data_IF_730823955740
#
_entry.id   IF_730823955740
#
_cell.length_a   1.000
_cell.length_b   1.000
_cell.length_c   1.000
_cell.angle_alpha   90.00
_cell.angle_beta   90.00
_cell.angle_gamma   90.00
#
_symmetry.space_group_name_H-M   'P 1'
#
loop_
_entity.id
_entity.type
_entity.pdbx_description
1 polymer ?
#
# COMPACT_ATOMS: atom_id res chain seq x y z
N UNK A 1 22.32 -5.28 8.47
CA UNK A 1 23.02 -4.07 7.42
C UNK A 1 22.32 -3.57 6.33
N UNK A 2 22.87 -2.48 6.17
CA UNK A 2 21.79 -1.47 5.42
C UNK A 2 22.31 -2.19 4.12
N UNK A 3 21.46 -2.16 2.77
CA UNK A 3 21.34 -2.09 1.39
C UNK A 3 22.27 -1.53 0.64
N UNK A 4 23.18 -1.65 -0.26
CA UNK A 4 23.92 -1.45 -0.80
C UNK A 4 23.03 0.25 -1.98
N UNK A 5 23.32 0.80 -1.99
CA UNK A 5 22.53 2.73 -2.89
C UNK A 5 22.04 1.65 -4.22
N UNK A 6 23.32 1.44 -4.63
CA UNK A 6 23.56 0.47 -6.24
C UNK A 6 22.76 -1.00 -6.52
N UNK A 7 21.74 -1.18 -5.25
CA UNK A 7 21.36 -2.37 -5.08
C UNK A 7 20.42 -2.32 -6.55
N UNK A 8 19.12 -1.29 -6.69
CA UNK A 8 18.37 -1.63 -7.47
C UNK A 8 18.82 -1.37 -8.91
N UNK A 9 20.23 -0.66 -9.09
CA UNK A 9 20.36 -0.70 -10.67
C UNK A 9 20.84 -2.35 -10.60
N UNK A 10 21.70 -2.38 -9.82
CA UNK A 10 22.06 -4.19 -10.38
C UNK A 10 20.86 -5.22 -10.52
N UNK A 11 20.13 -5.15 -9.70
CA UNK A 11 18.73 -5.74 -9.87
C UNK A 11 18.47 -5.83 -11.56
N UNK A 12 18.40 -4.11 -11.83
CA UNK A 12 17.54 -4.57 -13.24
C UNK A 12 18.70 -4.89 -14.10
N UNK A 13 20.17 -4.69 -14.09
CA UNK A 13 21.22 -5.70 -14.87
C UNK A 13 20.87 -6.87 -14.87
N UNK A 14 20.74 -7.66 -14.03
CA UNK A 14 20.23 -8.96 -13.73
C UNK A 14 19.09 -9.22 -14.23
N UNK A 15 17.86 -8.94 -14.09
CA UNK A 15 16.41 -8.71 -14.50
C UNK A 15 16.91 -9.10 -16.07
N UNK A 16 17.58 -8.02 -17.13
CA UNK A 16 17.85 -8.09 -18.11
C UNK A 16 18.17 -9.25 -18.78
N UNK A 17 18.85 -10.30 -17.90
CA UNK A 17 19.31 -11.68 -19.00
C UNK A 17 18.03 -12.43 -18.13
N UNK A 18 17.70 -12.56 -16.52
CA UNK A 18 16.68 -13.49 -16.27
C UNK A 18 15.16 -13.69 -16.37
N UNK A 19 14.73 -12.03 -17.49
CA UNK A 19 13.14 -11.80 -17.32
C UNK A 19 12.35 -11.96 -16.48
N UNK A 20 13.10 -11.91 -15.04
CA UNK A 20 12.43 -12.26 -14.18
C UNK A 20 12.86 -11.08 -12.43
N UNK A 21 12.22 -10.33 -12.14
CA UNK A 21 11.86 -9.44 -11.48
C UNK A 21 12.24 -10.60 -9.60
N UNK A 22 11.56 -10.65 -8.94
CA UNK A 22 11.86 -11.45 -8.28
C UNK A 22 13.65 -12.33 -7.91
N UNK A 23 13.37 -12.79 -9.12
CA UNK A 23 14.38 -14.09 -9.35
C UNK A 23 15.41 -13.05 -9.33
N UNK A 24 16.04 -11.83 -9.72
CA UNK A 24 16.88 -10.88 -10.36
C UNK A 24 17.37 -10.23 -8.73
N UNK A 25 16.03 -9.75 -7.92
CA UNK A 25 16.81 -9.37 -6.46
C UNK A 25 17.18 -10.72 -5.85
N UNK A 26 16.30 -12.14 -6.26
CA UNK A 26 17.21 -13.00 -5.30
C UNK A 26 18.76 -13.35 -5.23
N UNK A 27 18.69 -13.04 -7.25
CA UNK A 27 20.55 -13.19 -7.13
C UNK A 27 21.21 -12.36 -6.77
N UNK A 28 20.93 -10.66 -6.86
CA UNK A 28 21.33 -9.81 -6.05
C UNK A 28 21.75 -9.54 -5.03
N UNK A 29 20.56 -10.17 -4.19
CA UNK A 29 20.85 -10.46 -2.85
C UNK A 29 21.75 -11.66 -2.15
N UNK A 30 21.69 -12.74 -2.68
CA UNK A 30 22.04 -13.99 -2.76
C UNK A 30 24.14 -13.67 -2.96
N UNK A 31 24.47 -12.40 -3.60
CA UNK A 31 25.75 -12.23 -3.97
C UNK A 31 26.64 -11.19 -2.73
N UNK A 32 25.77 -10.83 -1.66
CA UNK A 32 25.50 -10.59 -0.38
C UNK A 32 26.41 -11.69 0.63
N UNK A 33 25.75 -13.01 0.62
CA UNK A 33 26.21 -13.38 1.12
C UNK A 33 27.28 -14.93 0.97
N UNK A 34 28.44 -15.08 1.78
CA UNK A 34 29.60 -15.68 1.19
C UNK A 34 29.19 -17.03 1.61
N UNK A 35 28.29 -18.02 2.33
CA UNK A 35 28.08 -18.82 2.28
C UNK A 35 27.10 -19.28 1.77
N UNK A 36 26.91 -20.70 0.31
CA UNK A 36 26.22 -21.11 -0.57
C UNK A 36 24.92 -21.51 -0.14
N UNK A 37 24.94 -21.90 1.06
CA UNK A 37 23.36 -22.36 2.13
C UNK A 37 22.56 -21.58 2.29
N UNK A 38 23.06 -20.28 2.75
CA UNK A 38 21.96 -18.97 2.90
C UNK A 38 21.65 -18.49 1.49
N UNK A 39 22.42 -18.49 0.76
CA UNK A 39 21.75 -18.13 -0.89
C UNK A 39 20.66 -18.82 -1.17
N UNK A 40 20.69 -20.15 -1.05
CA UNK A 40 19.29 -21.06 -1.26
C UNK A 40 17.95 -20.75 -0.81
N UNK A 41 18.24 -20.04 0.84
CA UNK A 41 17.77 -19.65 1.58
C UNK A 41 16.63 -18.35 1.75
N UNK A 42 17.19 -17.73 0.36
CA UNK A 42 16.93 -16.72 0.41
C UNK A 42 14.80 -16.70 -0.20
N UNK A 43 14.70 -17.04 -1.14
CA UNK A 43 13.41 -17.42 -1.67
C UNK A 43 12.73 -19.10 -1.34
N UNK A 44 13.30 -19.62 -0.37
CA UNK A 44 12.78 -20.43 0.31
C UNK A 44 11.72 -20.59 0.58
N UNK A 45 10.57 -21.74 0.16
CA UNK A 45 8.61 -21.90 0.07
C UNK A 45 8.43 -21.05 -0.32
N UNK A 46 8.59 -19.50 -0.44
CA UNK A 46 8.55 -18.74 -1.25
C UNK A 46 7.96 -18.33 -2.94
N UNK A 47 6.69 -17.93 -2.89
CA UNK A 47 6.15 -17.51 -4.63
C UNK A 47 6.67 -16.35 -4.77
N UNK A 48 6.75 -15.67 -6.28
CA UNK A 48 7.07 -14.55 -6.34
C UNK A 48 6.00 -13.60 -5.84
N UNK A 49 4.91 -13.87 -6.00
CA UNK A 49 3.37 -13.21 -5.73
C UNK A 49 4.10 -12.88 -4.26
N UNK A 50 4.32 -13.69 -3.28
CA UNK A 50 4.47 -13.28 -1.77
C UNK A 50 5.42 -11.90 -1.42
N UNK A 51 6.53 -11.79 -2.51
CA UNK A 51 6.89 -10.74 -2.10
C UNK A 51 6.72 -9.46 -3.11
N UNK A 52 6.44 -9.80 -3.93
CA UNK A 52 5.18 -8.71 -4.86
C UNK A 52 4.66 -8.57 -4.28
N UNK A 53 3.62 -8.62 -3.49
CA UNK A 53 1.94 -8.41 -3.06
C UNK A 53 2.17 -7.41 -1.40
N UNK A 54 3.50 -8.11 -0.87
CA UNK A 54 4.03 -7.53 0.85
C UNK A 54 4.87 -6.03 0.78
N UNK A 55 5.70 -6.05 -0.85
CA UNK A 55 6.25 -4.94 -1.38
C UNK A 55 5.17 -3.66 -2.04
N UNK A 56 4.17 -4.40 -2.35
CA UNK A 56 3.12 -3.60 -2.94
C UNK A 56 2.20 -3.15 -2.00
N UNK A 57 1.84 -3.47 -0.94
CA UNK A 57 1.34 -3.43 0.67
C UNK A 57 2.28 -1.93 1.57
N UNK A 58 3.31 -2.57 1.37
CA UNK A 58 4.49 -1.25 2.18
C UNK A 58 4.33 0.10 1.70
N UNK A 59 4.12 -0.34 -0.17
CA UNK A 59 4.04 1.03 -0.89
C UNK A 59 2.98 1.64 -0.94
N UNK A 60 1.94 1.05 -0.68
CA UNK A 60 0.75 1.80 -0.77
C UNK A 60 0.36 2.09 0.86
N UNK A 61 1.20 1.63 1.59
CA UNK A 61 0.92 2.51 3.06
C UNK A 61 1.90 3.77 2.83
N UNK A 62 2.85 3.68 2.23
CA UNK A 62 3.87 4.95 2.21
C UNK A 62 3.30 6.12 1.18
N UNK A 63 2.54 5.50 0.47
CA UNK A 63 1.33 7.01 -0.70
C UNK A 63 0.05 7.04 0.37
N UNK A 64 -0.50 6.12 0.80
CA UNK A 64 -1.83 6.43 1.91
C UNK A 64 -1.16 7.88 2.91
N UNK A 65 -0.25 7.21 3.56
CA UNK A 65 0.35 8.47 4.04
C UNK A 65 0.84 9.70 3.87
N UNK A 66 1.49 9.72 2.70
CA UNK A 66 1.65 11.11 1.77
C UNK A 66 0.64 11.77 1.46
N UNK A 67 -0.39 10.96 0.67
CA UNK A 67 -1.62 11.62 0.05
C UNK A 67 -2.44 12.11 1.66
N UNK A 68 -3.07 11.16 2.59
CA UNK A 68 -3.34 12.19 3.87
C UNK A 68 -2.90 13.20 4.20
N UNK A 69 -1.36 13.88 4.01
CA UNK A 69 -0.97 14.82 4.42
C UNK A 69 -0.84 15.67 3.31
N UNK A 70 -1.05 15.87 2.14
CA UNK A 70 -1.36 16.46 1.32
C UNK A 70 -2.76 17.04 1.40
N UNK A 71 -3.80 16.44 2.01
CA UNK A 71 -5.75 16.39 1.36
C UNK A 71 -5.21 17.65 2.80
N UNK A 72 -4.76 16.82 3.65
CA UNK A 72 -4.82 17.68 5.11
C UNK A 72 -4.48 18.67 5.10
N UNK A 73 -3.34 19.39 4.49
CA UNK A 73 -2.64 21.06 3.90
C UNK A 73 -4.19 21.66 3.13
N UNK A 74 -4.70 21.05 2.05
CA UNK A 74 -5.87 21.81 1.37
C UNK A 74 -6.94 21.76 2.35
N UNK A 75 -7.37 20.88 3.07
CA UNK A 75 -8.18 21.01 4.05
C UNK A 75 -8.18 22.22 5.00
N UNK A 76 -7.02 22.42 5.54
CA UNK A 76 -6.67 23.42 6.32
C UNK A 76 -6.71 25.00 5.30
N UNK A 77 -5.94 24.66 4.22
CA UNK A 77 -6.58 26.19 3.35
C UNK A 77 -8.13 26.82 2.96
N UNK A 78 -8.66 24.96 2.78
CA UNK A 78 -10.04 25.08 2.88
C UNK A 78 -10.91 25.56 3.60
N UNK A 79 -10.48 25.65 4.89
CA UNK A 79 -10.90 25.65 6.55
C UNK A 79 -10.10 27.57 6.87
N UNK A 80 -9.28 28.04 6.52
CA UNK A 80 -9.01 29.61 6.45
C UNK A 80 -9.96 30.23 5.60
N UNK A 81 -10.08 29.44 3.73
CA UNK A 81 -11.24 30.16 3.25
C UNK A 81 -12.58 30.66 3.47
N UNK A 82 -13.11 29.16 4.41
CA UNK A 82 -14.11 29.00 4.87
C UNK A 82 -14.58 30.15 6.22
N UNK A 83 -13.89 30.15 7.14
CA UNK A 83 -13.91 31.54 7.84
C UNK A 83 -13.77 32.63 7.49
N UNK A 84 -12.54 32.89 6.51
CA UNK A 84 -12.77 34.14 6.10
C UNK A 84 -13.88 34.83 5.10
N UNK A 85 -14.71 33.94 4.70
CA UNK A 85 -16.00 34.45 3.93
C UNK A 85 -17.23 33.26 4.35
N UNK A 86 -17.01 33.32 5.87
CA UNK A 86 -18.00 32.65 6.39
C UNK A 86 -19.61 33.60 6.11
N UNK A 87 -19.28 34.95 6.51
CA UNK A 87 -20.42 36.01 6.02
C UNK A 87 -20.82 36.77 4.53
N UNK A 88 -19.79 36.49 3.75
CA UNK A 88 -19.63 36.97 2.60
C UNK A 88 -21.32 36.01 1.88
N UNK A 89 -22.15 36.98 1.51
CA UNK A 89 -23.56 36.48 1.15
C UNK A 89 -23.47 36.40 -0.58
N UNK A 90 -24.10 35.62 -0.98
CA UNK A 90 -24.13 34.88 -2.15
C UNK A 90 -24.98 34.54 -2.84
N UNK A 91 -25.93 34.54 -4.57
CA UNK A 91 -26.83 33.84 -4.86
C UNK A 91 -26.60 32.96 -5.31
N UNK A 92 -27.31 31.35 -4.24
CA UNK A 92 -26.61 30.23 -4.83
C UNK A 92 -28.01 29.91 -6.72
N UNK A 93 -27.93 29.03 -7.12
CA UNK A 93 -28.01 29.01 -8.83
C UNK A 93 -28.96 27.23 -8.49
N UNK A 94 -29.44 27.11 -8.90
CA UNK A 94 -30.55 25.89 -9.45
C UNK A 94 -31.02 25.75 -10.74
N UNK A 95 -30.41 24.53 -11.82
CA UNK A 95 -30.35 24.53 -12.93
C UNK A 95 -29.76 25.90 -13.87
N UNK A 96 -28.98 26.56 -13.37
CA UNK A 96 -28.54 28.10 -13.72
C UNK A 96 -29.07 29.02 -13.22
N UNK A 97 -30.38 28.73 -13.13
CA UNK A 97 -31.07 29.76 -12.69
C UNK A 97 -31.04 30.80 -11.18
N UNK A 98 -31.34 31.84 -10.87
CA UNK A 98 -31.36 32.26 -9.43
C UNK A 98 -32.17 31.26 -8.51
N UNK A 99 -31.51 30.75 -7.15
CA UNK A 99 -32.38 30.48 -6.44
C UNK A 99 -31.88 30.93 -4.92
N UNK A 100 -32.41 30.55 -3.60
CA UNK A 100 -32.49 31.02 -2.45
C UNK A 100 -30.66 31.70 -2.32
N UNK A 101 -30.04 32.98 -1.66
CA UNK A 101 -28.92 33.31 -0.64
C UNK A 101 -28.60 32.20 -0.15
N UNK A 102 -27.39 32.12 -0.15
CA UNK A 102 -26.05 31.44 0.58
C UNK A 102 -24.79 32.67 1.04
N UNK A 103 -23.81 31.64 1.47
CA UNK A 103 -22.64 32.23 1.93
C UNK A 103 -21.64 31.54 0.95
N UNK A 104 -20.37 32.16 0.61
CA UNK A 104 -19.46 31.23 0.21
C UNK A 104 -18.20 30.85 0.84
N UNK A 105 -18.53 31.36 2.19
CA UNK A 105 -18.10 29.91 3.37
C UNK A 105 -18.74 28.71 3.46
N UNK A 106 -20.12 29.10 3.41
CA UNK A 106 -20.72 27.96 2.99
C UNK A 106 -20.77 26.72 1.87
N UNK A 107 -20.45 27.34 1.08
CA UNK A 107 -20.05 26.56 -0.12
C UNK A 107 -18.66 26.21 -0.34
N UNK A 108 -18.05 26.95 0.34
CA UNK A 108 -16.30 25.97 0.51
C UNK A 108 -16.58 25.38 1.60
N UNK A 109 -17.31 25.09 2.77
CA UNK A 109 -17.36 24.08 3.61
C UNK A 109 -17.93 22.88 2.66
N UNK A 110 -18.29 22.79 2.12
CA UNK A 110 -19.01 21.75 1.15
C UNK A 110 -17.66 20.61 0.87
N UNK A 111 -16.95 21.41 -0.14
CA UNK A 111 -15.72 20.68 -0.24
C UNK A 111 -14.77 19.84 0.93
N UNK A 112 -14.74 21.03 1.98
CA UNK A 112 -14.00 20.62 3.17
C UNK A 112 -13.98 19.66 3.55
N UNK A 113 -15.96 19.52 3.81
CA UNK A 113 -16.06 18.61 4.63
C UNK A 113 -16.11 17.52 3.77
N UNK A 114 -16.35 17.40 2.97
CA UNK A 114 -15.92 16.19 1.41
C UNK A 114 -15.20 15.20 1.81
N UNK A 115 -13.72 16.19 2.04
CA UNK A 115 -12.12 15.77 1.98
C UNK A 115 -11.97 15.19 3.27
N UNK A 116 -12.17 15.77 4.19
CA UNK A 116 -12.39 14.90 5.27
C UNK A 116 -13.68 13.70 5.49
N UNK A 117 -14.16 13.81 5.28
CA UNK A 117 -14.88 12.14 5.05
C UNK A 117 -13.90 11.08 3.83
N UNK A 118 -13.24 11.47 2.93
CA UNK A 118 -12.92 10.38 2.01
C UNK A 118 -11.11 10.26 2.59
N UNK A 119 -10.38 11.19 3.42
CA UNK A 119 -9.63 10.72 4.39
C UNK A 119 -10.12 9.74 5.64
N UNK A 120 -11.07 9.81 6.41
CA UNK A 120 -11.77 9.17 7.04
C UNK A 120 -11.78 7.75 6.56
N UNK A 121 -12.16 7.12 5.37
CA UNK A 121 -12.21 6.55 4.52
C UNK A 121 -11.31 6.17 4.43
N UNK A 122 -10.18 6.00 4.23
CA UNK A 122 -8.90 6.17 3.77
C UNK A 122 -8.05 5.49 4.68
N UNK A 123 -8.57 6.12 6.13
CA UNK A 123 -7.39 5.74 7.39
C UNK A 123 -7.88 4.45 7.47
N UNK A 124 -9.38 4.06 7.34
CA UNK A 124 -9.57 2.69 7.80
C UNK A 124 -9.01 1.36 6.96
N UNK A 125 -8.36 1.53 5.70
CA UNK A 125 -7.87 0.64 4.81
C UNK A 125 -6.96 0.24 5.30
N UNK A 126 -7.03 -1.27 5.19
CA UNK A 126 -5.59 -1.96 5.83
C UNK A 126 -5.27 -2.23 4.58
N UNK A 127 -3.49 -2.27 4.67
CA UNK A 127 -2.17 -3.03 3.52
C UNK A 127 -2.33 -4.45 3.51
N UNK A 128 -2.60 -5.48 2.71
CA UNK A 128 -2.83 -6.33 3.00
C UNK A 128 -1.47 -7.15 1.99
N UNK A 129 -1.15 -8.40 2.34
CA UNK A 129 -0.45 -9.34 1.75
C UNK A 129 -0.39 -10.37 1.59
N UNK A 130 -0.17 -11.68 0.72
CA UNK A 130 -0.50 -12.97 0.99
C UNK A 130 1.23 -13.22 1.40
N UNK A 131 1.21 -14.27 1.67
CA UNK A 131 2.19 -15.06 2.34
C UNK A 131 2.13 -16.97 2.21
N UNK A 132 1.75 -17.24 1.77
CA UNK A 132 1.34 -18.89 1.57
C UNK A 132 2.12 -19.89 0.32
N UNK A 133 2.92 -19.02 -0.51
CA UNK A 133 3.14 -19.80 -1.41
C UNK A 133 2.51 -19.80 -2.49
N UNK A 134 2.85 -21.05 -3.74
CA UNK A 134 2.16 -20.72 -4.96
C UNK A 134 1.08 -20.36 -5.35
N UNK A 135 0.00 -21.02 -4.34
CA UNK A 135 -0.98 -21.28 -4.16
C UNK A 135 -1.79 -21.14 -3.04
N UNK A 136 -1.34 -20.43 -2.61
CA UNK A 136 -1.83 -19.59 -1.11
C UNK A 136 -2.31 -20.52 0.05
N UNK A 137 -1.80 -21.93 -0.04
CA UNK A 137 -2.37 -23.33 0.82
C UNK A 137 -1.36 -23.60 1.46
N UNK A 138 -0.28 -22.94 1.53
CA UNK A 138 1.09 -23.34 2.05
C UNK A 138 1.73 -24.97 2.29
N UNK A 139 1.42 -25.42 1.16
CA UNK A 139 1.94 -27.17 0.56
C UNK A 139 3.36 -27.68 0.49
N UNK A 140 4.04 -26.53 0.30
CA UNK A 140 5.38 -27.03 0.59
C UNK A 140 5.91 -26.76 1.80
N UNK A 141 5.46 -25.64 2.35
CA UNK A 141 5.41 -24.95 3.69
C UNK A 141 5.34 -26.95 4.97
N UNK A 142 4.17 -27.24 4.99
CA UNK A 142 3.33 -27.81 5.60
C UNK A 142 4.34 -29.32 5.50
N UNK A 143 4.52 -29.80 4.17
CA UNK A 143 5.45 -31.08 3.60
C UNK A 143 6.56 -30.97 4.32
N UNK A 144 7.69 -29.76 4.40
CA UNK A 144 8.75 -30.00 5.25
C UNK A 144 8.96 -29.77 6.69
N UNK A 145 8.12 -28.79 7.08
CA UNK A 145 8.14 -28.52 8.48
C UNK A 145 6.29 -28.16 8.92
N UNK A 146 5.92 -29.45 9.88
CA UNK A 146 4.67 -29.56 10.46
C UNK A 146 4.05 -28.23 11.59
N UNK A 147 4.35 -27.10 10.96
CA UNK A 147 3.97 -26.00 11.72
C UNK A 147 2.71 -25.07 11.65
N UNK A 148 2.18 -24.67 12.04
CA UNK A 148 1.20 -23.55 11.63
C UNK A 148 1.63 -21.97 11.37
N UNK A 149 1.90 -22.19 10.11
CA UNK A 149 2.23 -21.30 8.88
C UNK A 149 1.75 -19.98 8.98
N UNK A 150 0.31 -20.32 8.85
CA UNK A 150 -0.81 -18.98 9.16
C UNK A 150 -0.86 -17.99 10.06
N UNK A 151 -0.18 -18.63 11.78
CA UNK A 151 0.06 -17.79 12.34
C UNK A 151 1.64 -17.28 12.25
N UNK A 152 2.16 -17.99 11.83
CA UNK A 152 4.15 -17.38 11.38
C UNK A 152 4.12 -15.90 10.37
N UNK A 153 2.67 -16.31 9.65
CA UNK A 153 3.03 -15.18 8.47
C UNK A 153 2.22 -13.97 8.75
N UNK A 154 1.05 -14.13 9.64
CA UNK A 154 0.71 -13.07 10.29
C UNK A 154 1.38 -12.50 11.24
N UNK A 155 2.33 -12.94 11.75
CA UNK A 155 3.38 -12.28 13.13
C UNK A 155 4.21 -11.67 11.93
N UNK A 156 4.65 -12.05 11.11
CA UNK A 156 5.91 -11.55 10.18
C UNK A 156 5.21 -10.59 9.72
N UNK A 157 4.46 -10.52 9.00
CA UNK A 157 3.80 -9.21 7.92
C UNK A 157 3.49 -8.17 9.18
N UNK A 158 2.79 -8.39 10.66
CA UNK A 158 2.39 -7.66 10.96
C UNK A 158 3.37 -6.88 11.83
N UNK A 159 4.78 -7.11 11.67
CA UNK A 159 6.26 -6.47 12.26
C UNK A 159 5.75 -5.01 11.01
N UNK A 160 5.36 -5.19 9.64
CA UNK A 160 5.12 -3.91 8.89
C UNK A 160 4.04 -3.56 8.36
N UNK A 161 3.31 -3.89 9.98
CA UNK A 161 1.51 -3.12 9.85
C UNK A 161 0.95 -4.01 8.61
N UNK A 162 1.30 -4.98 8.19
CA UNK A 162 0.24 -5.47 6.96
C UNK A 162 -0.20 -6.49 7.50
N UNK A 163 -1.66 -6.69 6.96
CA UNK A 163 -2.29 -7.61 6.70
C UNK A 163 -2.21 -8.82 6.48
N UNK A 164 -2.56 -10.55 7.00
CA UNK A 164 -2.43 -11.75 6.02
C UNK A 164 -3.62 -11.91 5.10
N UNK A 165 -3.55 -11.43 4.45
CA UNK A 165 -4.86 -12.18 3.05
C UNK A 165 -4.44 -13.49 3.40
N UNK A 166 -5.31 -14.76 4.15
CA UNK A 166 -5.13 -15.83 4.40
C UNK A 166 -5.42 -16.61 3.30
N UNK A 167 -7.14 -15.94 2.49
CA UNK A 167 -7.67 -16.75 1.90
C UNK A 167 -7.45 -16.13 0.77
N UNK A 168 -6.54 -15.89 -0.37
CA UNK A 168 -5.75 -16.29 -1.34
C UNK A 168 -5.39 -17.31 -2.66
N UNK A 169 -5.15 -17.33 -3.85
CA UNK A 169 -4.98 -17.98 -4.96
C UNK A 169 -3.08 -17.62 -4.68
N UNK A 170 -2.82 -18.12 -6.05
CA UNK A 170 -1.07 -17.48 -6.76
C UNK A 170 -1.16 -16.33 -5.93
N UNK A 171 -2.03 -15.42 -6.24
CA UNK A 171 -2.09 -14.03 -6.42
C UNK A 171 -2.66 -13.24 -5.07
N UNK A 172 -2.42 -12.31 -4.77
CA UNK A 172 -3.14 -11.55 -3.98
C UNK A 172 -4.33 -10.62 -4.66
N UNK A 173 -5.24 -10.61 -4.39
CA UNK A 173 -6.66 -9.88 -4.78
C UNK A 173 -6.71 -8.59 -4.84
N UNK A 174 -5.47 -7.47 -4.79
CA UNK A 174 -5.61 -6.59 -4.37
C UNK A 174 -6.48 -5.47 -4.29
N UNK A 175 -7.76 -5.86 -3.70
CA UNK A 175 -8.88 -5.67 -3.45
C UNK A 175 -8.72 -4.06 -3.02
N UNK A 176 -7.40 -3.63 -1.36
CA UNK A 176 -7.39 -2.50 -1.12
C UNK A 176 -6.40 -1.59 -1.75
N UNK A 177 -5.80 -2.17 -2.61
CA UNK A 177 -5.38 -1.13 -3.56
C UNK A 177 -6.02 -0.49 -4.21
N UNK A 178 -7.39 -1.20 -5.25
CA UNK A 178 -8.77 -0.30 -5.85
C UNK A 178 -9.36 0.34 -4.90
N UNK A 179 -9.28 0.47 -3.47
CA UNK A 179 -9.88 0.62 -2.80
C UNK A 179 -9.23 2.16 -2.34
N UNK A 180 -8.03 2.82 -2.79
CA UNK A 180 -7.35 3.78 -2.19
C UNK A 180 -7.48 5.03 -3.29
#
# INVERSE_FOLDING_TARGET
KKLPKNLPLKVKEIEKTTNHDVKAVELALGEKFKQKEFKNLIHIFLTSEDVNSFSYAIMMKEIQNASQNWVQEVISILNKMRSKYADLAMLSKTHGQPASPTTLGKEINVFKTRLEREIKTMKQLQARAKWGGATGNYNVHQLVFKKNWVTISRKFLKESEVELCEVSTQIEPHDFMAEQ
#
